data_IF_154796396998
#
_entry.id   IF_154796396998
#
_cell.length_a   1.000
_cell.length_b   1.000
_cell.length_c   1.000
_cell.angle_alpha   90.00
_cell.angle_beta   90.00
_cell.angle_gamma   90.00
#
_symmetry.space_group_name_H-M   'P 1'
#
loop_
_entity.id
_entity.type
_entity.pdbx_description
1 polymer ?
#
# COMPACT_ATOMS: atom_id res chain seq x y z
N UNK A 1 -1.66 14.94 4.43
CA UNK A 1 -1.01 14.87 4.31
C UNK A 1 -0.85 14.80 4.09
N UNK A 2 -0.45 14.71 3.99
CA UNK A 2 0.07 14.98 3.30
C UNK A 2 0.70 14.68 3.77
N UNK A 3 1.37 14.22 3.50
CA UNK A 3 2.28 14.14 3.61
C UNK A 3 2.68 14.32 3.47
N UNK A 4 2.61 14.61 3.38
CA UNK A 4 3.71 14.97 2.48
C UNK A 4 3.96 15.05 2.13
N UNK A 5 3.90 15.36 1.47
CA UNK A 5 4.66 15.15 0.89
C UNK A 5 5.40 15.38 0.96
N UNK A 6 5.59 16.25 0.91
CA UNK A 6 6.98 16.47 0.80
C UNK A 6 7.81 16.35 1.79
N UNK A 7 8.18 16.20 3.38
CA UNK A 7 9.03 16.57 3.26
C UNK A 7 9.19 15.27 3.87
N UNK A 8 7.84 14.69 4.02
CA UNK A 8 8.19 13.38 4.23
C UNK A 8 8.47 12.50 3.30
N UNK A 9 8.67 13.02 2.34
CA UNK A 9 9.81 12.57 1.44
C UNK A 9 11.00 12.34 1.69
N UNK A 10 11.24 13.39 2.83
CA UNK A 10 12.68 13.39 2.46
C UNK A 10 13.26 12.12 3.24
N UNK A 11 12.48 11.31 4.72
CA UNK A 11 12.97 9.75 4.80
C UNK A 11 12.82 9.16 3.98
N UNK A 12 11.87 8.77 3.18
CA UNK A 12 11.69 8.00 2.31
C UNK A 12 12.29 8.02 1.06
N UNK A 13 12.60 9.04 0.41
CA UNK A 13 13.24 9.06 -0.77
C UNK A 13 15.29 8.73 -0.18
N UNK A 14 15.48 8.72 1.27
CA UNK A 14 16.84 8.18 1.35
C UNK A 14 16.39 7.50 1.69
N UNK A 15 15.39 6.45 1.83
CA UNK A 15 15.10 5.55 2.31
C UNK A 15 15.90 4.60 1.58
N UNK A 16 16.68 3.72 2.88
CA UNK A 16 17.40 2.81 2.47
C UNK A 16 17.00 1.68 1.87
N UNK A 17 17.24 0.64 1.13
CA UNK A 17 16.72 -0.49 0.74
C UNK A 17 16.32 -1.20 2.04
N UNK A 18 15.31 -1.78 1.72
CA UNK A 18 14.72 -2.79 2.38
C UNK A 18 15.47 -3.85 2.41
N UNK A 19 15.36 -4.98 3.06
CA UNK A 19 16.37 -6.20 3.30
C UNK A 19 16.13 -6.97 2.08
N UNK A 20 16.76 -7.64 1.24
CA UNK A 20 16.29 -9.16 0.61
C UNK A 20 15.78 -8.61 -0.39
N UNK A 21 15.03 -9.06 -1.30
CA UNK A 21 14.55 -9.18 -2.19
C UNK A 21 13.74 -8.07 -2.05
N UNK A 22 13.36 -7.33 -1.09
CA UNK A 22 12.67 -6.08 -1.09
C UNK A 22 13.15 -4.73 -0.98
N UNK A 23 14.44 -5.06 -1.59
CA UNK A 23 15.27 -3.82 -1.41
C UNK A 23 15.16 -2.46 -2.36
N UNK A 24 14.87 -3.09 -3.52
CA UNK A 24 14.62 -2.15 -4.86
C UNK A 24 12.51 -1.96 -5.03
N UNK A 25 11.81 -2.80 -4.38
CA UNK A 25 10.67 -2.45 -4.59
C UNK A 25 9.93 -1.67 -4.57
N UNK A 26 8.82 -1.00 -5.80
CA UNK A 26 8.56 0.00 -6.06
C UNK A 26 6.93 -0.30 -6.41
N UNK A 27 5.58 0.15 -5.66
CA UNK A 27 4.36 0.05 -6.50
C UNK A 27 4.51 0.85 -7.43
N UNK A 28 4.74 2.02 -7.92
CA UNK A 28 4.12 3.17 -8.90
C UNK A 28 5.47 2.45 -10.05
N UNK A 29 6.53 2.19 -9.56
CA UNK A 29 7.72 1.72 -10.54
C UNK A 29 6.79 0.52 -11.06
N UNK A 30 6.17 -0.22 -10.71
CA UNK A 30 5.78 -1.71 -10.83
C UNK A 30 4.34 -1.64 -12.02
N UNK A 31 3.47 -0.74 -11.45
CA UNK A 31 2.26 -0.33 -12.28
C UNK A 31 2.67 0.67 -13.40
N UNK A 32 3.95 1.51 -13.02
CA UNK A 32 4.24 2.38 -14.66
C UNK A 32 4.58 1.04 -15.60
N UNK A 33 5.30 0.16 -15.46
CA UNK A 33 5.79 -1.42 -16.39
C UNK A 33 4.92 -1.92 -16.62
N UNK A 34 3.74 -1.81 -15.99
CA UNK A 34 2.77 -2.34 -16.29
C UNK A 34 1.86 -2.02 -17.04
N UNK A 35 1.98 -0.55 -17.49
CA UNK A 35 1.22 0.53 -18.03
C UNK A 35 -0.46 0.30 -17.47
N UNK A 36 -0.24 0.68 -16.09
CA UNK A 36 -1.39 0.54 -15.49
C UNK A 36 -1.79 2.16 -14.98
N UNK A 37 -0.73 3.08 -14.65
CA UNK A 37 -0.29 4.70 -14.49
C UNK A 37 0.31 5.22 -15.46
N UNK A 38 0.49 6.26 -15.10
CA UNK A 38 1.26 7.02 -15.67
C UNK A 38 1.67 8.52 -15.23
N UNK A 39 2.60 9.01 -15.52
CA UNK A 39 3.36 10.17 -14.27
C UNK A 39 2.05 11.01 -14.35
N UNK A 40 1.12 11.32 -15.43
CA UNK A 40 0.03 12.28 -14.94
C UNK A 40 -0.91 12.31 -14.23
N UNK A 41 -1.35 10.49 -14.04
CA UNK A 41 -2.10 10.22 -13.34
C UNK A 41 -1.47 10.39 -12.01
N UNK A 42 0.07 10.10 -11.53
CA UNK A 42 0.30 10.43 -10.04
C UNK A 42 -0.25 11.11 -9.53
N UNK A 43 0.23 12.17 -10.75
CA UNK A 43 0.28 13.77 -10.23
C UNK A 43 -1.27 14.00 -9.58
N UNK A 44 -2.32 13.62 -10.68
CA UNK A 44 -3.41 13.97 -10.01
C UNK A 44 -3.99 12.96 -8.88
N UNK A 45 -3.86 11.93 -8.95
CA UNK A 45 -3.68 11.06 -8.02
C UNK A 45 -3.66 11.28 -6.54
N UNK A 46 -2.28 12.51 -6.88
CA UNK A 46 -1.36 12.33 -5.36
C UNK A 46 -2.76 13.97 -4.84
N UNK A 47 -3.04 14.07 -5.55
CA UNK A 47 -3.83 15.83 -4.84
C UNK A 47 -5.50 14.68 -4.24
N UNK A 48 -5.59 13.93 -4.65
CA UNK A 48 -6.77 13.24 -3.60
C UNK A 48 -6.67 12.56 -2.37
N UNK A 49 -7.66 12.79 -1.44
CA UNK A 49 -7.38 12.31 -0.38
C UNK A 49 -7.24 11.01 -0.36
N UNK A 50 -6.61 10.26 1.06
CA UNK A 50 -7.17 9.11 0.87
C UNK A 50 -8.45 8.35 1.17
N UNK A 51 -9.52 9.24 1.40
CA UNK A 51 -10.70 8.70 1.71
C UNK A 51 -11.36 8.89 0.31
N UNK A 52 -11.32 10.04 -0.58
CA UNK A 52 -11.58 9.91 -1.93
C UNK A 52 -11.15 8.90 -3.06
N UNK A 53 -9.57 8.19 -2.49
CA UNK A 53 -9.38 7.30 -3.67
C UNK A 53 -10.18 6.16 -3.01
N UNK A 54 -10.59 5.95 -1.67
CA UNK A 54 -10.82 4.99 -1.99
C UNK A 54 -12.59 4.63 -2.08
N UNK A 55 -13.18 5.88 -2.27
CA UNK A 55 -14.56 6.21 -2.52
C UNK A 55 -14.63 6.34 -3.89
N UNK A 56 -13.89 7.06 -4.83
CA UNK A 56 -13.63 6.86 -6.09
C UNK A 56 -13.46 5.25 -6.56
N UNK A 57 -12.69 4.24 -5.79
CA UNK A 57 -12.46 3.30 -6.32
C UNK A 57 -13.73 2.27 -6.04
N UNK A 58 -14.31 2.38 -5.30
CA UNK A 58 -15.74 1.85 -5.16
C UNK A 58 -17.08 2.48 -6.21
N UNK A 59 -16.66 3.57 -6.40
CA UNK A 59 -17.66 4.02 -7.21
C UNK A 59 -17.74 3.56 -8.57
N UNK A 60 -16.46 3.60 -8.94
CA UNK A 60 -15.78 2.93 -10.42
C UNK A 60 -16.17 1.85 -10.59
N UNK A 61 -15.93 0.58 -9.38
CA UNK A 61 -16.12 -0.64 -9.64
C UNK A 61 -17.85 -1.01 -9.17
N UNK A 62 -18.56 -0.66 -9.03
CA UNK A 62 -19.73 -0.63 -9.18
C UNK A 62 -20.12 0.05 -10.21
N UNK A 63 -19.73 0.74 -11.36
CA UNK A 63 -20.36 0.98 -12.38
C UNK A 63 -19.60 -0.05 -13.34
N UNK A 64 -18.33 -0.50 -13.17
CA UNK A 64 -18.23 -1.74 -13.62
C UNK A 64 -19.28 -2.65 -13.70
N UNK A 65 -19.74 -3.25 -12.48
CA UNK A 65 -20.51 -3.80 -12.06
C UNK A 65 -22.32 -4.09 -12.29
N UNK A 66 -22.49 -2.92 -12.81
CA UNK A 66 -23.69 -2.44 -13.21
C UNK A 66 -24.39 -1.55 -12.37
N UNK A 67 -23.96 -1.16 -11.27
CA UNK A 67 -24.26 -0.55 -9.94
C UNK A 67 -24.48 -1.48 -8.79
N UNK A 68 -23.76 -2.89 -8.64
CA UNK A 68 -24.47 -3.65 -7.77
C UNK A 68 -23.32 -4.38 -7.17
N UNK A 69 -23.26 -4.29 -5.98
CA UNK A 69 -22.19 -4.67 -5.12
C UNK A 69 -22.63 -5.55 -4.12
N UNK A 70 -23.78 -6.07 -4.25
CA UNK A 70 -23.97 -7.20 -3.22
C UNK A 70 -23.41 -8.32 -2.76
N UNK A 71 -23.57 -8.96 -2.11
CA UNK A 71 -23.60 -10.52 -2.04
C UNK A 71 -21.90 -10.21 -1.59
N UNK A 72 -21.21 -8.95 -1.47
CA UNK A 72 -19.82 -9.02 -1.38
C UNK A 72 -19.73 -8.29 0.32
N UNK A 73 -19.14 -9.52 1.16
CA UNK A 73 -18.50 -8.29 2.37
C UNK A 73 -17.90 -7.60 2.48
N UNK A 74 -18.20 -5.91 2.00
CA UNK A 74 -17.48 -4.77 1.64
C UNK A 74 -16.95 -4.61 2.78
N UNK A 75 -17.95 -4.28 3.46
CA UNK A 75 -17.60 -3.85 4.99
C UNK A 75 -16.11 -4.93 5.50
N UNK A 76 -16.00 -6.29 6.17
CA UNK A 76 -15.27 -6.20 6.29
C UNK A 76 -13.72 -6.88 5.61
N UNK A 77 -14.62 -6.90 4.06
CA UNK A 77 -12.97 -7.38 3.25
C UNK A 77 -12.65 -6.00 2.51
N UNK A 78 -13.03 -4.65 2.74
CA UNK A 78 -12.27 -3.46 2.96
C UNK A 78 -11.17 -3.17 3.49
N UNK A 79 -11.70 -3.38 5.11
CA UNK A 79 -10.43 -3.65 6.31
C UNK A 79 -9.30 -4.59 6.04
N UNK A 80 -9.79 -5.84 6.10
CA UNK A 80 -8.71 -6.70 5.20
C UNK A 80 -7.78 -5.66 4.22
N UNK A 81 -8.40 -5.89 3.09
CA UNK A 81 -7.57 -5.12 1.87
C UNK A 81 -6.73 -4.00 2.13
N UNK A 82 -7.37 -3.32 3.11
CA UNK A 82 -6.72 -1.25 3.25
C UNK A 82 -5.45 -2.23 4.52
N UNK A 83 -5.46 -2.97 5.33
CA UNK A 83 -4.39 -3.63 6.15
C UNK A 83 -3.72 -4.17 5.48
N UNK A 84 -3.95 -4.91 4.80
CA UNK A 84 -2.78 -5.83 3.71
C UNK A 84 -1.81 -4.92 2.95
N UNK A 85 -2.55 -3.79 2.42
CA UNK A 85 -1.84 -2.82 1.65
C UNK A 85 -1.16 -2.02 2.49
N UNK A 86 -1.55 -1.32 3.73
CA UNK A 86 -0.37 -0.74 4.42
C UNK A 86 0.73 -1.21 5.00
N UNK A 87 0.35 -2.39 5.22
CA UNK A 87 1.64 -3.71 5.69
C UNK A 87 2.33 -4.00 4.71
N UNK A 88 2.13 -4.31 3.39
CA UNK A 88 3.26 -4.62 1.78
C UNK A 88 3.70 -3.06 2.13
N UNK A 89 3.09 -1.75 1.75
CA UNK A 89 3.76 -0.48 2.10
C UNK A 89 4.87 -0.50 3.13
N UNK A 90 4.54 -0.38 4.52
CA UNK A 90 5.66 -0.58 5.41
C UNK A 90 6.69 -1.00 5.06
N UNK A 91 6.30 -2.64 5.04
CA UNK A 91 7.36 -3.51 4.78
C UNK A 91 8.69 -3.27 3.43
N UNK A 92 8.00 -2.45 2.55
CA UNK A 92 9.02 -2.69 1.72
C UNK A 92 9.39 -0.64 1.57
N UNK A 93 8.80 -0.24 2.83
CA UNK A 93 9.39 1.20 2.90
C UNK A 93 10.27 1.25 3.53
N UNK A 94 10.92 0.42 4.48
CA UNK A 94 11.66 0.27 5.72
C UNK A 94 12.52 -1.03 5.62
N UNK A 95 13.60 -0.69 6.55
CA UNK A 95 14.82 -1.47 5.76
C UNK A 95 14.49 -2.86 7.15
N UNK A 96 14.29 -2.78 8.03
CA UNK A 96 13.89 -3.77 9.16
C UNK A 96 12.62 -3.84 9.74
N UNK A 97 12.30 -4.88 10.13
CA UNK A 97 11.12 -4.96 10.73
C UNK A 97 10.11 -4.45 12.16
N UNK A 98 11.70 -3.87 12.20
CA UNK A 98 11.30 -2.99 14.16
C UNK A 98 10.69 -1.34 13.38
N UNK A 99 11.57 -1.29 12.29
CA UNK A 99 10.89 0.03 11.78
C UNK A 99 9.78 0.37 11.07
N UNK A 100 9.51 -1.14 10.38
CA UNK A 100 8.12 -1.14 10.05
C UNK A 100 7.07 -1.18 11.27
N UNK A 101 7.55 -1.95 12.25
CA UNK A 101 6.27 -1.46 13.25
C UNK A 101 6.04 -0.07 13.55
N UNK A 102 7.53 0.05 13.75
CA UNK A 102 6.98 1.64 14.48
C UNK A 102 6.51 2.63 13.20
N UNK A 103 6.53 2.57 12.57
CA UNK A 103 5.96 3.31 10.82
C UNK A 103 4.69 3.42 11.76
N UNK A 104 3.83 1.87 11.63
CA UNK A 104 2.29 1.87 11.81
C UNK A 104 2.21 1.85 12.86
N UNK A 105 2.73 2.15 14.05
CA UNK A 105 2.91 2.35 15.13
C UNK A 105 1.93 1.43 16.15
N UNK A 106 2.46 0.24 16.27
CA UNK A 106 2.32 -1.50 16.81
C UNK A 106 3.64 -1.71 17.12
N UNK A 107 3.40 -2.58 18.12
CA UNK A 107 4.40 -3.28 18.78
C UNK A 107 4.96 -4.26 17.77
N UNK A 108 5.96 -4.69 17.48
CA UNK A 108 6.66 -5.73 16.82
C UNK A 108 5.95 -7.23 17.08
N UNK A 109 5.56 -7.45 18.15
CA UNK A 109 4.81 -8.73 17.74
C UNK A 109 3.54 -8.92 17.23
N UNK A 110 2.88 -7.24 17.43
CA UNK A 110 1.90 -8.23 16.42
C UNK A 110 2.33 -7.74 14.90
N UNK A 111 3.00 -6.74 14.77
CA UNK A 111 3.46 -6.96 13.52
C UNK A 111 3.70 -8.36 12.92
N UNK A 112 4.65 -8.77 13.69
CA UNK A 112 4.73 -10.20 12.87
C UNK A 112 3.33 -11.23 12.96
N UNK A 113 2.52 -11.01 13.49
CA UNK A 113 1.18 -11.61 13.68
C UNK A 113 0.56 -11.31 12.22
N UNK A 114 0.66 -10.10 12.28
CA UNK A 114 -0.12 -8.99 10.83
C UNK A 114 0.79 -9.93 9.23
N UNK A 115 1.85 -9.91 9.71
CA UNK A 115 2.90 -10.74 8.60
C UNK A 115 2.34 -11.75 8.65
N UNK A 116 2.29 -12.92 9.21
CA UNK A 116 1.79 -13.93 9.03
C UNK A 116 0.96 -14.42 8.23
N UNK A 117 -0.64 -13.38 9.04
CA UNK A 117 -2.05 -13.36 8.56
C UNK A 117 -2.12 -13.11 7.05
N UNK A 118 -1.39 -12.06 6.87
CA UNK A 118 -1.53 -11.72 5.32
C UNK A 118 -0.45 -11.81 4.73
N UNK A 119 0.56 -12.94 5.16
CA UNK A 119 1.11 -13.76 4.07
C UNK A 119 2.50 -12.79 3.05
N UNK A 120 2.68 -11.69 4.31
CA UNK A 120 3.24 -10.19 3.21
C UNK A 120 4.82 -10.94 2.67
N UNK A 121 5.44 -12.01 3.28
CA UNK A 121 6.64 -12.33 2.92
C UNK A 121 6.37 -12.95 1.73
N UNK A 122 5.78 -14.17 1.67
CA UNK A 122 5.42 -14.26 0.25
C UNK A 122 5.04 -13.67 -0.92
N UNK A 123 4.38 -12.25 -0.47
CA UNK A 123 4.04 -11.79 -1.68
C UNK A 123 5.30 -11.04 -1.99
N UNK A 124 6.68 -10.62 -1.28
CA UNK A 124 7.88 -10.14 -1.68
C UNK A 124 8.32 -10.96 -2.40
N UNK A 125 8.39 -12.39 -2.07
CA UNK A 125 9.35 -13.59 -2.38
C UNK A 125 8.63 -13.58 -4.06
N UNK A 126 7.54 -13.64 -4.53
CA UNK A 126 7.44 -13.69 -5.33
C UNK A 126 7.59 -12.21 -6.56
N UNK A 127 7.57 -11.53 -5.68
CA UNK A 127 7.51 -10.03 -6.72
C UNK A 127 9.04 -9.25 -6.58
N UNK A 128 9.80 -9.76 -5.87
CA UNK A 128 10.85 -9.16 -5.89
C UNK A 128 11.93 -9.67 -7.22
#
# INVERSE_FOLDING_TARGET
MVITTVYYTMAWTKKKRTQGKNKYYSLSKKLKRENKISENFEIMFNNLSLEEVIGLKLELAAKSAGGMLYGIPIWFSLQDIVKDAVLKYAYSATTTKMEASRFLGIDKRRFNELVKKYDTDSYFEEKS
#
